data_IF_136073412861
#
_entry.id   IF_136073412861
#
_cell.length_a   1.000
_cell.length_b   1.000
_cell.length_c   1.000
_cell.angle_alpha   90.00
_cell.angle_beta   90.00
_cell.angle_gamma   90.00
#
_symmetry.space_group_name_H-M   'P 1'
#
loop_
_entity.id
_entity.type
_entity.pdbx_description
1 polymer ?
#
# COMPACT_ATOMS: atom_id res chain seq x y z
N UNK A 1 33.03 6.71 20.78
CA UNK A 1 31.92 6.65 21.56
C UNK A 1 30.72 7.21 21.09
N UNK A 2 30.43 7.39 19.44
CA UNK A 2 29.35 8.08 18.98
C UNK A 2 28.42 6.97 17.84
N UNK A 3 28.28 5.82 18.08
CA UNK A 3 27.65 4.80 17.22
C UNK A 3 26.39 4.57 18.28
N UNK A 4 26.17 4.78 19.02
CA UNK A 4 24.66 4.58 20.15
C UNK A 4 23.40 5.63 20.03
N UNK A 5 23.99 6.88 19.95
CA UNK A 5 23.42 8.03 19.52
C UNK A 5 22.17 7.80 18.60
N UNK A 6 22.94 7.56 17.15
CA UNK A 6 22.38 7.86 16.16
C UNK A 6 21.65 6.62 15.50
N UNK A 7 21.84 5.23 15.97
CA UNK A 7 20.81 4.19 16.40
C UNK A 7 19.63 4.71 16.73
N UNK A 8 19.45 5.04 17.88
CA UNK A 8 18.15 5.42 18.71
C UNK A 8 17.64 6.62 18.27
N UNK A 9 18.29 7.49 17.09
CA UNK A 9 17.66 8.32 16.73
C UNK A 9 17.10 8.07 15.51
N UNK A 10 17.27 6.89 14.76
CA UNK A 10 16.82 6.80 13.70
C UNK A 10 15.63 5.50 13.97
N UNK A 11 15.44 4.75 15.09
CA UNK A 11 14.75 4.51 15.50
C UNK A 11 13.57 5.34 16.25
N UNK A 12 13.89 5.90 16.58
CA UNK A 12 12.49 6.76 17.34
C UNK A 12 12.12 7.61 16.17
N UNK A 13 12.86 7.86 15.35
CA UNK A 13 12.15 8.49 13.85
C UNK A 13 10.77 7.47 13.17
N UNK A 14 11.29 6.35 13.32
CA UNK A 14 10.76 5.30 12.41
C UNK A 14 9.38 5.35 13.62
N UNK A 15 9.69 5.07 14.56
CA UNK A 15 8.46 4.83 15.99
C UNK A 15 7.42 5.60 15.71
N UNK A 16 8.17 7.06 15.71
CA UNK A 16 7.40 8.47 15.57
C UNK A 16 6.76 8.42 13.97
N UNK A 17 7.56 8.19 13.00
CA UNK A 17 6.81 8.12 11.80
C UNK A 17 5.34 7.11 11.43
N UNK A 18 5.40 6.27 12.25
CA UNK A 18 4.52 5.02 12.40
C UNK A 18 3.42 4.77 13.61
N UNK A 19 3.82 5.70 14.64
CA UNK A 19 2.81 6.19 15.86
C UNK A 19 2.94 4.89 16.28
N UNK A 20 3.83 4.22 16.36
CA UNK A 20 4.22 2.65 17.65
C UNK A 20 4.04 3.66 18.98
N UNK A 21 3.00 2.78 19.96
CA UNK A 21 3.11 3.26 21.38
C UNK A 21 3.92 2.39 21.98
N UNK A 22 5.23 3.02 22.92
CA UNK A 22 5.82 1.68 23.98
C UNK A 22 5.06 1.73 24.92
N UNK A 23 3.55 0.71 25.03
CA UNK A 23 2.69 0.25 26.15
C UNK A 23 3.61 -0.68 27.17
N UNK A 24 3.76 -0.38 27.88
CA UNK A 24 4.40 -1.43 28.72
C UNK A 24 3.72 -2.61 29.23
N UNK A 25 2.91 -3.00 28.17
CA UNK A 25 1.89 -4.20 28.84
C UNK A 25 1.83 -5.20 27.63
N UNK A 26 2.63 -6.60 27.97
CA UNK A 26 2.09 -7.77 27.44
C UNK A 26 0.68 -8.35 27.31
N UNK A 27 -0.01 -7.47 28.25
CA UNK A 27 -1.35 -7.92 28.29
C UNK A 27 -2.05 -7.41 27.26
N UNK A 28 -1.77 -6.78 26.41
CA UNK A 28 -2.71 -7.08 24.88
C UNK A 28 -2.28 -8.29 24.16
N UNK A 29 -1.50 -9.14 24.95
CA UNK A 29 -1.32 -10.57 24.24
C UNK A 29 -1.89 -11.72 24.96
N UNK A 30 -2.27 -10.70 25.55
CA UNK A 30 -3.38 -12.31 26.91
C UNK A 30 -4.32 -12.41 26.64
N UNK A 31 -5.07 -13.42 25.91
CA UNK A 31 -5.93 -13.99 25.42
C UNK A 31 -7.26 -14.86 26.80
N UNK A 32 -8.58 -14.00 26.73
CA UNK A 32 -9.12 -14.15 27.88
C UNK A 32 -10.92 -14.82 27.07
N UNK A 33 -10.70 -15.59 26.88
CA UNK A 33 -11.58 -16.77 26.24
C UNK A 33 -13.19 -16.30 27.06
N UNK A 34 -13.15 -16.10 28.13
CA UNK A 34 -14.75 -15.81 28.75
C UNK A 34 -15.02 -14.50 28.71
N UNK A 35 -14.26 -13.47 28.39
CA UNK A 35 -14.14 -12.49 28.12
C UNK A 35 -14.89 -12.30 26.67
N UNK A 36 -13.95 -12.65 25.97
CA UNK A 36 -14.56 -12.24 24.30
C UNK A 36 -15.68 -12.85 23.96
N UNK A 37 -16.45 -14.29 24.64
CA UNK A 37 -17.59 -14.89 24.58
C UNK A 37 -18.44 -13.78 25.08
N UNK A 38 -18.07 -13.72 26.53
CA UNK A 38 -19.04 -12.54 26.41
C UNK A 38 -19.41 -11.25 25.43
N UNK A 39 -18.37 -10.28 25.33
CA UNK A 39 -18.62 -9.20 24.45
C UNK A 39 -19.75 -9.77 23.33
N UNK A 40 -19.21 -11.01 22.53
CA UNK A 40 -19.86 -11.98 21.31
C UNK A 40 -21.60 -12.14 21.49
N UNK A 41 -21.85 -12.24 22.70
CA UNK A 41 -22.70 -12.68 23.43
C UNK A 41 -23.73 -11.10 23.79
N UNK A 42 -23.31 -9.74 24.19
CA UNK A 42 -23.70 -8.61 24.21
C UNK A 42 -23.75 -8.09 23.18
N UNK A 43 -22.91 -8.35 21.99
CA UNK A 43 -23.05 -7.47 20.70
C UNK A 43 -23.00 -6.06 21.07
N UNK A 44 -22.25 -4.87 21.69
CA UNK A 44 -22.41 -3.94 21.90
C UNK A 44 -22.33 -3.03 20.62
N UNK A 45 -21.78 -3.22 19.57
CA UNK A 45 -21.47 -2.74 18.13
C UNK A 45 -23.14 -2.54 17.76
N UNK A 46 -24.41 -3.65 18.22
CA UNK A 46 -25.29 -3.23 17.20
C UNK A 46 -25.86 -2.11 17.56
N UNK A 47 -25.83 -1.36 18.70
CA UNK A 47 -25.97 0.07 19.57
C UNK A 47 -25.49 1.09 18.74
N UNK A 48 -24.57 0.89 18.47
CA UNK A 48 -24.03 2.01 17.88
C UNK A 48 -23.22 1.97 16.30
N UNK A 49 -23.49 2.41 15.27
CA UNK A 49 -22.98 1.86 13.87
C UNK A 49 -20.99 2.29 13.88
N UNK A 50 -21.33 3.48 14.60
CA UNK A 50 -19.90 4.36 15.00
C UNK A 50 -19.00 3.64 16.52
N UNK A 51 -19.60 2.24 16.73
CA UNK A 51 -19.16 1.81 18.00
C UNK A 51 -17.68 1.61 18.38
N UNK A 52 -17.07 0.87 17.01
CA UNK A 52 -15.35 1.12 16.76
C UNK A 52 -14.72 2.12 16.43
N UNK A 53 -13.79 2.90 17.10
CA UNK A 53 -13.07 3.84 16.80
C UNK A 53 -11.67 3.64 16.67
N UNK A 54 -10.76 2.83 17.20
CA UNK A 54 -9.64 2.19 16.96
C UNK A 54 -9.34 1.28 16.60
N UNK A 55 -7.87 0.54 16.28
CA UNK A 55 -7.43 -0.61 15.99
C UNK A 55 -5.92 -0.46 16.40
N UNK A 56 -5.41 -1.52 16.95
CA UNK A 56 -4.65 -1.99 17.16
C UNK A 56 -3.35 -2.90 17.14
N UNK A 57 -2.81 -2.26 16.28
CA UNK A 57 -1.94 -3.69 15.22
C UNK A 57 -0.79 -3.82 15.94
N UNK A 58 -0.37 -5.17 16.03
CA UNK A 58 0.80 -5.82 16.61
C UNK A 58 2.35 -5.37 15.50
N UNK A 59 3.57 -5.46 16.07
CA UNK A 59 4.42 -4.85 14.99
C UNK A 59 4.57 -6.14 14.05
N UNK A 60 4.19 -7.60 14.40
CA UNK A 60 4.77 -8.68 14.00
C UNK A 60 3.46 -8.43 12.61
N UNK A 61 2.02 -7.83 12.80
CA UNK A 61 0.95 -8.40 12.15
C UNK A 61 1.58 -7.63 10.88
N UNK A 62 1.77 -6.21 10.85
CA UNK A 62 2.15 -4.97 10.32
C UNK A 62 3.35 -5.64 9.79
N UNK A 63 4.31 -5.91 9.71
CA UNK A 63 5.40 -6.46 8.64
C UNK A 63 5.21 -7.83 7.98
N UNK A 64 3.84 -8.50 8.73
CA UNK A 64 3.72 -9.47 8.22
C UNK A 64 3.06 -8.92 6.38
N UNK A 65 1.72 -8.09 6.74
CA UNK A 65 1.18 -7.94 5.85
C UNK A 65 1.60 -6.77 5.16
N UNK A 66 2.33 -6.37 5.43
CA UNK A 66 3.46 -5.25 4.33
C UNK A 66 4.53 -6.21 3.48
N UNK A 67 5.33 -6.96 4.38
CA UNK A 67 5.66 -7.89 3.32
C UNK A 67 5.10 -8.69 2.24
N UNK A 68 3.63 -9.15 2.69
CA UNK A 68 2.56 -10.06 1.46
C UNK A 68 2.65 -8.88 0.37
N UNK A 69 1.67 -7.80 0.84
CA UNK A 69 1.55 -6.67 -0.33
C UNK A 69 2.74 -6.45 -0.96
N UNK A 70 3.73 -6.37 -0.79
CA UNK A 70 5.23 -6.20 -1.16
C UNK A 70 5.13 -7.25 -2.12
N UNK A 71 5.20 -8.57 -1.76
CA UNK A 71 5.26 -9.67 -2.25
C UNK A 71 4.36 -9.89 -3.84
N UNK A 72 3.36 -9.43 -3.73
CA UNK A 72 2.26 -8.77 -4.70
C UNK A 72 2.71 -8.13 -5.86
N UNK A 73 3.46 -7.14 -5.82
CA UNK A 73 3.90 -6.23 -6.70
C UNK A 73 3.00 -5.67 -7.03
N UNK A 74 1.95 -5.43 -8.25
CA UNK A 74 1.16 -4.36 -8.95
C UNK A 74 -0.13 -4.73 -8.95
N UNK A 75 -0.19 -6.12 -8.11
CA UNK A 75 -1.19 -7.20 -8.07
C UNK A 75 -1.74 -7.25 -6.52
N UNK A 76 -3.38 -7.54 -6.59
CA UNK A 76 -4.02 -6.82 -4.92
C UNK A 76 -3.74 -8.08 -4.24
N UNK A 77 -3.70 -8.89 -3.40
CA UNK A 77 -3.29 -9.77 -2.52
C UNK A 77 -3.70 -9.30 -1.13
N UNK A 78 -4.50 -10.17 -0.38
CA UNK A 78 -5.05 -10.46 0.55
C UNK A 78 -4.81 -11.38 1.68
N UNK A 79 -5.05 -11.31 2.80
CA UNK A 79 -4.97 -12.38 3.89
C UNK A 79 -6.18 -11.92 4.99
N UNK A 80 -5.96 -12.71 6.12
CA UNK A 80 -6.76 -12.68 7.53
C UNK A 80 -5.98 -12.23 8.72
N UNK A 81 -6.81 -10.93 9.36
CA UNK A 81 -6.30 -10.65 10.71
C UNK A 81 -7.02 -11.42 11.60
N UNK A 82 -6.31 -12.02 12.36
CA UNK A 82 -6.07 -12.76 13.84
C UNK A 82 -6.22 -11.91 15.35
N UNK A 83 -7.07 -11.56 15.82
CA UNK A 83 -6.59 -10.96 17.37
C UNK A 83 -8.03 -11.36 18.01
N UNK A 84 -8.40 -10.14 18.54
CA UNK A 84 -9.43 -9.91 19.92
C UNK A 84 -10.29 -8.32 20.15
N UNK A 85 -11.70 -8.05 20.24
CA UNK A 85 -12.13 -6.90 20.26
C UNK A 85 -12.05 -6.41 22.26
N UNK A 86 -11.69 -5.18 22.14
CA UNK A 86 -11.42 -4.89 23.57
C UNK A 86 -12.50 -3.17 23.80
N UNK A 87 -13.49 -3.24 24.13
CA UNK A 87 -14.19 -2.35 23.77
C UNK A 87 -14.66 -1.55 22.69
N UNK A 88 -14.09 -0.56 22.57
CA UNK A 88 -14.16 0.11 20.35
C UNK A 88 -13.03 0.17 20.04
N UNK A 89 -12.19 -1.05 20.14
CA UNK A 89 -11.11 -1.33 20.03
C UNK A 89 -10.87 -3.08 19.29
N UNK A 90 -9.91 -2.61 17.84
CA UNK A 90 -9.84 -3.52 17.37
C UNK A 90 -8.51 -4.04 17.95
N UNK A 91 -8.21 -5.48 17.99
CA UNK A 91 -6.93 -5.76 18.81
C UNK A 91 -6.37 -6.99 17.77
N UNK A 92 -5.73 -6.39 16.82
CA UNK A 92 -4.71 -7.38 15.99
C UNK A 92 -3.47 -7.73 16.32
N UNK A 93 -3.44 -9.08 16.48
CA UNK A 93 -2.05 -9.74 17.16
C UNK A 93 -1.65 -10.62 16.02
N UNK A 94 -2.16 -11.07 15.20
CA UNK A 94 -1.20 -11.95 14.29
C UNK A 94 -2.03 -11.07 12.93
N UNK A 95 -1.59 -12.00 11.18
CA UNK A 95 -1.91 -11.82 10.56
C UNK A 95 -1.29 -13.03 9.51
N UNK A 96 -2.19 -13.49 8.65
CA UNK A 96 -1.77 -14.41 7.25
C UNK A 96 -2.16 -14.64 6.16
N UNK A 97 -1.59 -14.67 4.82
CA UNK A 97 -1.45 -14.46 3.52
C UNK A 97 -2.66 -15.43 3.51
N UNK A 98 -3.76 -15.56 2.42
CA UNK A 98 -4.19 -16.20 1.60
C UNK A 98 -3.78 -16.34 0.01
N UNK A 99 -3.78 -17.62 -0.40
CA UNK A 99 -3.32 -18.07 -1.49
C UNK A 99 -4.12 -17.20 -2.63
N UNK A 100 -4.46 -16.64 -2.83
CA UNK A 100 -5.54 -15.64 -4.01
C UNK A 100 -4.73 -14.67 -4.01
N UNK A 101 -4.78 -14.41 -5.45
CA UNK A 101 -4.69 -13.36 -6.29
C UNK A 101 -5.40 -12.59 -6.44
N UNK A 102 -6.06 -11.12 -6.06
CA UNK A 102 -6.71 -10.55 -5.93
C UNK A 102 -6.67 -9.53 -7.68
N UNK A 103 -7.82 -9.70 -8.52
CA UNK A 103 -8.13 -8.66 -9.38
C UNK A 103 -9.09 -7.83 -8.77
N UNK A 104 -9.00 -6.56 -9.36
CA UNK A 104 -9.97 -5.50 -9.05
C UNK A 104 -11.64 -5.96 -9.62
N UNK A 105 -11.52 -6.62 -10.75
CA UNK A 105 -12.54 -7.57 -11.53
C UNK A 105 -13.41 -8.66 -10.93
N UNK A 106 -12.49 -9.22 -10.06
CA UNK A 106 -13.03 -10.48 -9.64
C UNK A 106 -12.89 -10.95 -7.90
N UNK A 107 -13.62 -11.21 -7.45
CA UNK A 107 -13.71 -11.58 -6.05
C UNK A 107 -14.18 -13.05 -6.47
N UNK A 108 -13.24 -13.53 -6.33
CA UNK A 108 -13.29 -15.36 -6.48
C UNK A 108 -12.27 -15.56 -4.94
N UNK A 109 -12.14 -15.89 -3.99
CA UNK A 109 -11.65 -16.63 -2.82
C UNK A 109 -12.21 -17.64 -3.18
N UNK A 110 -11.73 -18.44 -4.04
CA UNK A 110 -12.24 -19.83 -4.88
C UNK A 110 -12.24 -20.28 -3.28
N UNK A 111 -12.71 -21.78 -3.77
CA UNK A 111 -13.43 -22.56 -2.30
C UNK A 111 -12.26 -23.12 -1.72
N UNK A 112 -11.38 -23.46 -2.44
CA UNK A 112 -9.33 -23.60 -2.14
C UNK A 112 -9.05 -22.55 -0.97
N UNK A 113 -9.54 -21.52 -0.77
CA UNK A 113 -9.18 -20.34 -0.13
C UNK A 113 -9.98 -20.41 1.17
N UNK A 114 -11.15 -21.17 1.30
CA UNK A 114 -12.39 -21.13 2.30
C UNK A 114 -11.36 -22.26 3.04
N UNK A 115 -11.25 -23.97 2.67
CA UNK A 115 -10.32 -25.03 3.24
C UNK A 115 -9.18 -24.45 3.63
N UNK A 116 -8.16 -23.66 3.06
CA UNK A 116 -7.15 -23.18 3.94
C UNK A 116 -7.57 -22.78 4.97
N UNK A 117 -8.63 -21.57 4.82
CA UNK A 117 -9.04 -20.99 6.11
C UNK A 117 -9.28 -21.90 7.17
N UNK A 118 -10.21 -23.08 7.47
CA UNK A 118 -10.16 -23.59 8.13
C UNK A 118 -8.99 -24.63 8.68
N UNK A 119 -8.44 -25.01 7.71
CA UNK A 119 -7.15 -25.46 8.06
C UNK A 119 -6.37 -24.88 8.88
N UNK A 120 -6.30 -23.07 8.63
CA UNK A 120 -5.23 -22.66 9.11
C UNK A 120 -5.88 -22.39 10.69
N UNK A 121 -6.96 -21.86 11.13
CA UNK A 121 -7.06 -21.91 12.13
C UNK A 121 -7.37 -22.96 12.82
N UNK A 122 -7.98 -24.29 12.30
CA UNK A 122 -7.66 -25.29 13.58
C UNK A 122 -6.36 -25.88 13.67
N UNK A 123 -5.23 -25.70 13.36
CA UNK A 123 -3.83 -26.08 12.94
C UNK A 123 -3.20 -24.67 13.92
N UNK A 124 -3.20 -23.57 13.68
CA UNK A 124 -3.11 -22.66 14.63
C UNK A 124 -3.85 -22.76 16.22
N UNK A 125 -4.63 -23.25 16.71
CA UNK A 125 -5.67 -23.59 17.72
C UNK A 125 -4.33 -25.23 18.32
N UNK A 126 -4.03 -25.23 17.48
CA UNK A 126 -2.80 -26.42 18.26
C UNK A 126 -1.79 -26.03 18.47
N UNK A 127 -1.24 -25.29 17.96
CA UNK A 127 -0.31 -24.26 18.54
C UNK A 127 -0.76 -23.34 19.58
N UNK A 128 -1.53 -23.29 20.12
CA UNK A 128 -1.79 -22.44 21.42
C UNK A 128 -1.92 -20.94 20.76
N UNK A 129 -2.06 -20.80 19.48
CA UNK A 129 -3.28 -19.39 18.89
C UNK A 129 -4.30 -19.57 19.11
N UNK A 130 -4.99 -18.64 20.20
CA UNK A 130 -6.31 -18.75 20.89
C UNK A 130 -7.59 -18.15 19.76
N UNK A 131 -6.27 -16.77 19.96
CA UNK A 131 -7.40 -15.44 18.60
C UNK A 131 -8.16 -16.08 17.32
N UNK A 132 -9.09 -15.52 17.05
CA UNK A 132 -10.09 -15.66 16.03
C UNK A 132 -9.66 -14.58 15.01
N UNK A 133 -10.33 -15.11 14.25
CA UNK A 133 -10.36 -14.37 12.65
C UNK A 133 -11.34 -12.95 13.66
N UNK A 134 -10.41 -11.62 12.97
CA UNK A 134 -11.43 -10.22 13.40
C UNK A 134 -11.28 -9.27 12.46
N UNK A 135 -10.91 -9.98 10.81
CA UNK A 135 -11.09 -8.76 9.44
C UNK A 135 -10.10 -9.80 8.94
N UNK A 136 -9.87 -9.10 7.44
CA UNK A 136 -9.54 -9.12 6.56
C UNK A 136 -8.54 -8.13 6.16
N UNK A 137 -7.21 -8.04 5.50
CA UNK A 137 -6.68 -7.08 4.77
C UNK A 137 -6.47 -7.62 3.28
N UNK A 138 -6.01 -5.87 2.26
CA UNK A 138 -5.91 -6.38 1.25
C UNK A 138 -4.90 -5.43 0.68
N UNK A 139 -4.39 -5.30 -0.01
CA UNK A 139 -3.45 -4.20 -1.03
C UNK A 139 -3.73 -3.50 -2.14
N UNK A 140 -4.08 -2.11 -1.92
CA UNK A 140 -4.03 -1.01 -3.22
C UNK A 140 -2.54 -0.58 -3.64
N UNK A 141 -2.09 -1.45 -5.01
CA UNK A 141 -0.49 -1.12 -5.19
C UNK A 141 -0.69 0.41 -6.05
N UNK A 142 -0.30 1.67 -5.19
CA UNK A 142 -0.03 2.80 -5.88
C UNK A 142 -1.47 3.76 -5.73
N UNK A 143 -2.91 3.39 -5.39
CA UNK A 143 -3.80 4.35 -5.63
C UNK A 143 -4.51 4.73 -4.14
N UNK A 144 -3.62 4.30 -3.02
CA UNK A 144 -4.03 5.07 -1.63
C UNK A 144 -4.94 3.60 -0.88
N UNK A 145 -4.61 3.87 0.06
CA UNK A 145 -5.84 3.13 1.65
C UNK A 145 -7.22 3.79 1.18
N UNK A 146 -8.09 3.31 0.63
CA UNK A 146 -9.79 3.60 0.38
C UNK A 146 -10.53 2.02 -0.02
N UNK A 147 -11.83 1.83 0.73
CA UNK A 147 -12.91 0.65 -0.31
C UNK A 147 -13.21 0.99 -1.82
N UNK A 148 -13.22 0.64 -2.63
CA UNK A 148 -13.82 0.07 -3.84
C UNK A 148 -15.63 -0.29 -3.74
N UNK A 149 -16.15 -0.68 -4.10
CA UNK A 149 -17.48 -1.00 -4.54
C UNK A 149 -17.85 -2.63 -4.11
N UNK A 150 -16.40 -2.91 -4.49
CA UNK A 150 -16.37 -4.49 -4.33
C UNK A 150 -15.82 -4.53 -2.91
N UNK A 151 -15.24 -3.95 -2.69
CA UNK A 151 -14.42 -3.90 -0.86
C UNK A 151 -15.70 -3.63 0.04
N UNK A 152 -16.47 -2.83 -0.19
CA UNK A 152 -17.64 -2.29 0.69
C UNK A 152 -18.49 -3.44 0.19
N UNK A 153 -18.57 -4.07 -0.62
CA UNK A 153 -19.91 -5.39 -0.87
C UNK A 153 -19.17 -6.90 0.05
N UNK A 154 -18.42 -6.76 0.05
CA UNK A 154 -17.44 -7.87 0.67
C UNK A 154 -17.24 -7.87 1.80
N UNK A 155 -16.92 -6.66 3.08
CA UNK A 155 -16.94 -5.62 4.12
C UNK A 155 -18.46 -6.02 4.52
N UNK A 156 -19.62 -5.77 3.88
CA UNK A 156 -20.83 -5.76 4.05
C UNK A 156 -20.90 -7.18 4.57
N UNK A 157 -20.83 -8.20 4.07
CA UNK A 157 -20.97 -9.68 3.90
C UNK A 157 -20.38 -9.78 5.02
N UNK A 158 -19.52 -9.69 5.44
CA UNK A 158 -18.08 -10.00 6.51
C UNK A 158 -19.01 -9.79 7.87
N UNK A 159 -19.46 -8.41 7.60
CA UNK A 159 -20.06 -7.74 8.77
C UNK A 159 -21.52 -8.45 8.90
N UNK A 160 -22.04 -8.82 8.21
CA UNK A 160 -23.32 -9.58 8.24
C UNK A 160 -23.30 -10.87 9.16
N UNK A 161 -22.32 -11.74 8.51
CA UNK A 161 -22.17 -13.26 8.68
C UNK A 161 -21.39 -13.59 9.81
N UNK A 162 -20.00 -12.81 10.05
CA UNK A 162 -18.77 -12.85 10.61
C UNK A 162 -18.60 -11.40 12.08
N UNK A 163 -19.87 -10.93 11.95
CA UNK A 163 -19.15 -9.90 13.62
C UNK A 163 -18.64 -10.06 14.60
N UNK A 164 -17.86 -9.10 14.91
CA UNK A 164 -17.48 -7.83 14.56
C UNK A 164 -16.27 -8.17 13.39
N UNK A 165 -16.19 -7.53 12.21
CA UNK A 165 -15.32 -8.07 11.05
C UNK A 165 -14.79 -6.55 10.45
N UNK A 166 -13.09 -6.48 10.62
CA UNK A 166 -12.16 -5.14 9.94
C UNK A 166 -12.27 -5.80 8.08
N UNK A 167 -11.79 -4.29 7.66
CA UNK A 167 -11.20 -4.32 6.55
C UNK A 167 -9.71 -3.24 6.83
N UNK A 168 -8.71 -3.77 6.46
CA UNK A 168 -7.57 -3.14 6.28
C UNK A 168 -6.86 -2.71 4.87
N UNK A 169 -6.81 -1.85 4.49
CA UNK A 169 -5.79 -1.49 3.05
C UNK A 169 -4.56 -1.18 3.20
N UNK A 170 -3.54 -1.56 2.70
CA UNK A 170 -2.03 -1.47 2.27
C UNK A 170 -1.66 -1.12 1.20
N UNK A 171 -1.14 0.25 1.08
CA UNK A 171 -0.16 0.98 -0.39
C UNK A 171 1.27 0.40 -0.33
N UNK A 172 1.71 -0.55 -0.85
CA UNK A 172 3.02 -0.73 -0.63
C UNK A 172 3.90 -0.26 -1.46
N UNK A 173 3.24 0.28 -2.39
CA UNK A 173 4.00 1.45 -3.67
C UNK A 173 4.22 2.52 -3.22
N UNK A 174 2.97 3.35 -2.34
CA UNK A 174 3.17 4.55 -1.93
C UNK A 174 3.88 4.30 -0.45
N UNK A 175 3.68 3.75 0.46
CA UNK A 175 4.73 2.66 1.61
C UNK A 175 6.38 2.85 1.13
N UNK A 176 6.83 2.65 -0.09
CA UNK A 176 8.14 2.84 -0.74
C UNK A 176 8.37 4.09 -1.18
N UNK A 177 7.46 5.01 -1.74
CA UNK A 177 8.04 6.01 -1.81
C UNK A 177 7.49 6.93 -0.96
N UNK A 178 6.94 7.10 -0.05
CA UNK A 178 7.18 7.83 1.43
C UNK A 178 7.74 7.30 2.14
N UNK A 179 8.09 6.23 2.70
CA UNK A 179 9.05 5.70 3.35
C UNK A 179 8.22 5.32 4.97
N UNK A 180 6.72 5.58 4.93
CA UNK A 180 5.90 5.08 5.95
C UNK A 180 5.25 4.58 5.47
N UNK A 181 4.40 3.82 6.67
CA UNK A 181 3.72 2.45 6.46
C UNK A 181 2.33 3.18 5.96
N UNK A 182 1.55 2.96 4.22
CA UNK A 182 0.49 3.53 3.84
C UNK A 182 -0.56 2.83 4.17
N UNK A 183 -1.21 2.67 5.50
CA UNK A 183 -1.96 1.71 5.95
C UNK A 183 -3.47 2.52 6.30
N UNK A 184 -4.68 2.24 5.88
CA UNK A 184 -5.92 2.12 6.62
C UNK A 184 -6.93 1.48 7.31
N UNK A 185 -7.24 1.44 7.91
CA UNK A 185 -8.74 0.61 8.62
C UNK A 185 -9.88 1.22 8.34
N UNK A 186 -11.09 0.42 7.65
CA UNK A 186 -12.03 0.87 8.00
C UNK A 186 -13.50 -0.21 8.00
N UNK A 187 -14.20 0.61 8.21
CA UNK A 187 -15.94 -0.23 8.28
C UNK A 187 -16.87 0.04 7.83
N UNK A 188 -17.50 -0.65 7.04
CA UNK A 188 -19.13 0.26 6.06
C UNK A 188 -20.22 -0.14 7.17
N UNK A 189 -20.90 1.37 7.11
CA UNK A 189 -22.48 1.62 7.81
C UNK A 189 -22.95 0.68 7.15
N UNK A 190 -23.88 -0.07 8.47
CA UNK A 190 -25.12 -1.16 7.78
C UNK A 190 -26.23 -0.41 6.62
N UNK A 191 -27.19 -1.11 6.37
CA UNK A 191 -27.91 -0.72 5.10
C UNK A 191 -28.86 0.17 5.46
N UNK A 192 -29.33 1.50 4.86
CA UNK A 192 -29.76 2.20 5.24
C UNK A 192 -29.68 3.15 6.08
N UNK A 193 -28.85 3.04 6.93
CA UNK A 193 -27.85 4.32 7.79
C UNK A 193 -27.20 5.57 7.10
N UNK A 194 -27.78 6.55 7.23
CA UNK A 194 -27.00 7.94 6.39
C UNK A 194 -26.24 8.41 7.40
N UNK A 195 -24.78 8.41 7.20
CA UNK A 195 -23.80 9.50 8.14
C UNK A 195 -24.69 10.98 8.62
N UNK A 196 -24.44 11.15 10.04
CA UNK A 196 -24.22 13.27 9.93
C UNK A 196 -23.08 13.31 9.06
N UNK A 197 -23.17 14.68 8.54
CA UNK A 197 -22.08 14.80 7.43
C UNK A 197 -21.09 15.03 8.23
N UNK A 198 -19.82 13.97 7.44
CA UNK A 198 -18.82 13.65 8.03
C UNK A 198 -17.76 15.25 7.83
N UNK A 199 -16.87 14.84 9.37
CA UNK A 199 -15.45 15.69 9.12
C UNK A 199 -14.46 15.52 8.25
N UNK A 200 -13.54 15.81 8.23
CA UNK A 200 -12.53 15.65 7.03
C UNK A 200 -12.19 14.61 6.81
N UNK A 201 -12.74 14.33 6.09
CA UNK A 201 -11.99 12.90 5.13
C UNK A 201 -10.21 12.94 4.72
N UNK A 202 -9.16 12.65 5.12
CA UNK A 202 -7.89 12.70 4.84
C UNK A 202 -7.68 12.23 3.51
N UNK A 203 -7.20 14.28 3.15
CA UNK A 203 -7.16 13.77 1.40
C UNK A 203 -5.86 12.68 1.01
N UNK A 204 -6.13 12.35 0.02
CA UNK A 204 -5.21 11.06 -0.69
C UNK A 204 -5.15 11.45 -1.92
N UNK A 205 -4.29 11.60 -2.77
CA UNK A 205 -4.14 11.56 -4.35
C UNK A 205 -4.70 10.41 -5.07
N UNK A 206 -5.54 10.28 -5.69
CA UNK A 206 -6.60 9.44 -6.25
C UNK A 206 -5.87 9.09 -7.47
N UNK A 207 -5.70 8.15 -8.35
CA UNK A 207 -5.73 8.36 -9.97
C UNK A 207 -7.07 8.36 -10.45
N UNK A 208 -6.96 9.04 -11.70
CA UNK A 208 -8.17 9.66 -12.55
C UNK A 208 -8.78 8.29 -13.07
N UNK A 209 -8.38 7.13 -13.25
CA UNK A 209 -8.89 6.01 -13.82
C UNK A 209 -9.86 5.35 -11.88
N UNK A 210 -9.74 5.48 -10.66
CA UNK A 210 -10.24 5.28 -9.48
C UNK A 210 -11.06 6.45 -8.90
N UNK A 211 -10.90 7.80 -9.67
CA UNK A 211 -11.96 8.59 -8.56
C UNK A 211 -13.34 8.67 -8.68
N UNK A 212 -13.91 8.20 -9.59
CA UNK A 212 -15.12 8.04 -9.74
C UNK A 212 -15.72 6.97 -8.40
N UNK A 213 -14.99 5.47 -8.95
CA UNK A 213 -15.52 4.59 -7.88
C UNK A 213 -15.39 5.29 -6.44
N UNK A 214 -13.93 5.62 -6.21
CA UNK A 214 -13.98 6.08 -4.88
C UNK A 214 -15.07 7.58 -4.25
N UNK A 215 -15.59 8.00 -5.47
CA UNK A 215 -16.34 9.42 -5.08
C UNK A 215 -17.86 8.91 -4.80
N UNK A 216 -18.12 7.58 -5.20
CA UNK A 216 -19.35 7.13 -5.27
C UNK A 216 -19.37 6.17 -3.82
N UNK A 217 -18.74 5.33 -3.33
CA UNK A 217 -18.72 4.74 -2.38
C UNK A 217 -17.49 5.59 -0.81
N UNK A 218 -17.27 6.45 -1.09
CA UNK A 218 -16.51 7.00 0.36
C UNK A 218 -17.44 7.16 1.13
N UNK A 219 -18.45 7.30 0.82
CA UNK A 219 -19.97 7.66 2.01
C UNK A 219 -20.25 6.41 2.67
N UNK A 220 -20.11 5.16 2.29
CA UNK A 220 -20.41 3.79 2.81
C UNK A 220 -19.52 3.70 4.06
N UNK A 221 -18.18 4.18 4.07
CA UNK A 221 -17.78 3.42 5.24
C UNK A 221 -17.08 4.61 6.13
N UNK A 222 -16.54 3.98 7.38
CA UNK A 222 -15.50 5.20 7.81
C UNK A 222 -14.24 4.69 8.52
N UNK A 223 -13.04 5.87 8.22
CA UNK A 223 -11.76 5.06 8.73
C UNK A 223 -11.68 5.32 10.30
N UNK A 224 -11.01 4.24 10.72
CA UNK A 224 -11.04 3.93 12.41
C UNK A 224 -9.32 3.99 12.37
N UNK A 225 -9.13 4.66 13.88
CA UNK A 225 -7.47 5.54 14.07
C UNK A 225 -6.94 4.14 14.31
N UNK A 226 -5.84 3.94 13.53
CA UNK A 226 -4.79 2.70 13.48
C UNK A 226 -3.62 3.22 14.20
N UNK A 227 -2.96 2.51 15.36
CA UNK A 227 -2.02 2.28 16.44
C UNK A 227 -1.51 1.11 16.41
N UNK A 228 -0.20 1.41 17.05
CA UNK A 228 0.99 0.25 16.64
C UNK A 228 1.34 0.04 17.78
N UNK A 229 1.25 -1.52 18.74
CA UNK A 229 1.83 -1.85 19.59
C UNK A 229 3.05 -2.73 19.54
N UNK A 230 4.03 -2.87 20.21
CA UNK A 230 5.18 -4.40 20.35
C UNK A 230 5.36 -4.67 21.99
N UNK A 231 5.40 -6.14 21.64
CA UNK A 231 5.75 -6.47 23.00
C UNK A 231 7.39 -5.97 23.34
N UNK A 232 7.87 -6.43 24.77
CA UNK A 232 9.32 -5.87 25.41
C UNK A 232 9.93 -6.95 24.90
N UNK A 233 9.96 -7.53 24.29
CA UNK A 233 10.87 -8.71 23.91
C UNK A 233 11.48 -8.05 22.19
N UNK A 234 10.18 -8.05 21.52
CA UNK A 234 10.04 -7.29 19.94
C UNK A 234 11.03 -5.94 20.14
N UNK A 235 10.85 -5.17 21.47
CA UNK A 235 11.59 -3.99 20.78
C UNK A 235 13.03 -4.07 21.51
N UNK A 236 13.47 -5.19 21.81
CA UNK A 236 14.79 -5.77 22.02
C UNK A 236 15.25 -6.69 20.79
N UNK A 237 14.38 -7.35 20.49
CA UNK A 237 14.86 -7.89 19.14
C UNK A 237 14.61 -6.77 17.59
N UNK A 238 13.61 -6.38 17.78
CA UNK A 238 14.39 -4.58 16.79
C UNK A 238 15.26 -3.56 17.25
N UNK A 239 15.48 -3.67 18.22
CA UNK A 239 17.27 -3.29 18.56
C UNK A 239 18.16 -3.70 17.96
N UNK A 240 18.20 -5.26 17.99
CA UNK A 240 19.67 -6.21 17.62
C UNK A 240 19.24 -6.07 15.96
N UNK A 241 18.09 -6.29 15.61
CA UNK A 241 18.22 -6.30 13.86
C UNK A 241 18.20 -4.87 13.52
N UNK A 242 17.89 -3.91 14.31
CA UNK A 242 19.06 -2.41 13.66
C UNK A 242 20.50 -2.44 13.58
N UNK A 243 20.97 -2.52 14.83
CA UNK A 243 22.26 -2.53 14.83
C UNK A 243 23.10 -3.63 13.74
N UNK A 244 22.22 -4.49 12.53
CA UNK A 244 22.52 -5.37 11.46
C UNK A 244 22.42 -4.92 9.92
N UNK A 245 20.94 -4.22 10.09
CA UNK A 245 19.87 -3.68 9.20
C UNK A 245 20.14 -2.34 8.59
N UNK A 246 21.08 -1.56 9.95
CA UNK A 246 21.47 0.01 9.02
C UNK A 246 21.71 0.24 8.11
N UNK A 247 23.01 -0.73 7.07
CA UNK A 247 23.56 -0.51 6.45
C UNK A 247 22.54 -0.41 5.01
N UNK A 248 21.32 -1.17 5.28
CA UNK A 248 20.44 -1.63 3.74
C UNK A 248 19.58 0.08 4.05
N UNK A 249 19.39 0.88 5.27
CA UNK A 249 18.45 2.12 5.16
C UNK A 249 19.15 3.33 4.30
N UNK A 250 20.64 2.72 4.39
CA UNK A 250 22.01 3.52 4.21
C UNK A 250 21.98 3.32 2.73
N UNK A 251 21.99 1.89 1.72
CA UNK A 251 22.28 1.77 0.82
C UNK A 251 20.82 1.90 -0.34
N UNK A 252 19.77 1.80 0.39
CA UNK A 252 18.87 2.17 -0.11
C UNK A 252 18.55 3.26 -0.87
N UNK A 253 18.30 3.01 -2.13
CA UNK A 253 17.44 3.96 -3.07
C UNK A 253 16.71 4.10 -4.03
N UNK A 254 15.34 4.99 -3.20
CA UNK A 254 13.67 5.10 -3.33
C UNK A 254 13.66 6.10 -4.63
N UNK A 255 14.76 6.52 -5.77
CA UNK A 255 14.33 7.28 -6.25
C UNK A 255 14.24 5.81 -7.66
N UNK A 256 15.38 4.81 -7.26
CA UNK A 256 14.92 3.70 -8.31
C UNK A 256 13.81 3.16 -8.58
N UNK A 257 13.19 2.59 -7.17
CA UNK A 257 12.75 1.81 -6.94
C UNK A 257 11.26 2.24 -7.40
N UNK A 258 11.06 3.40 -6.88
CA UNK A 258 9.88 4.06 -7.20
C UNK A 258 9.65 4.90 -9.07
N UNK A 259 10.30 4.77 -9.48
CA UNK A 259 10.63 5.43 -10.84
C UNK A 259 9.40 4.98 -11.93
N UNK A 260 8.84 4.05 -11.82
CA UNK A 260 7.44 3.47 -12.91
C UNK A 260 6.31 4.49 -11.58
N UNK A 261 6.68 4.40 -10.31
CA UNK A 261 4.97 4.98 -10.06
C UNK A 261 5.12 6.57 -9.95
N UNK A 262 6.24 7.32 -10.16
CA UNK A 262 6.50 8.89 -10.05
C UNK A 262 6.11 8.71 -11.26
N UNK A 263 6.57 8.33 -12.63
CA UNK A 263 6.22 8.61 -14.03
C UNK A 263 5.05 7.91 -14.53
N UNK A 264 4.15 7.23 -13.40
CA UNK A 264 2.78 7.15 -13.70
C UNK A 264 2.04 8.18 -12.95
N UNK A 265 2.14 8.68 -11.84
CA UNK A 265 1.85 10.06 -11.41
C UNK A 265 1.78 10.98 -12.35
N UNK A 266 3.58 11.22 -12.70
CA UNK A 266 3.17 12.58 -13.73
C UNK A 266 2.19 12.65 -14.89
N UNK A 267 2.52 11.27 -15.46
CA UNK A 267 0.69 10.70 -16.71
C UNK A 267 -0.28 11.23 -16.11
N UNK A 268 -0.47 10.94 -14.48
CA UNK A 268 -2.06 11.17 -14.10
C UNK A 268 -2.10 12.34 -14.05
N UNK A 269 -1.36 13.20 -13.24
CA UNK A 269 -1.47 14.63 -13.19
C UNK A 269 -1.52 15.37 -14.84
N UNK A 270 -0.35 15.12 -15.79
CA UNK A 270 -0.54 15.41 -16.77
C UNK A 270 -2.15 15.81 -17.36
N UNK A 271 -2.82 14.26 -17.59
CA UNK A 271 -4.39 14.38 -17.79
C UNK A 271 -5.50 14.84 -17.31
N UNK A 272 -5.15 14.93 -15.59
CA UNK A 272 -6.11 16.49 -14.86
C UNK A 272 -5.80 17.42 -15.21
N UNK A 273 -4.38 17.13 -15.40
CA UNK A 273 -4.20 19.28 -15.72
C UNK A 273 -5.10 19.44 -17.22
N UNK A 274 -5.31 18.40 -18.32
CA UNK A 274 -5.90 18.35 -19.81
C UNK A 274 -7.39 18.91 -19.33
N UNK A 275 -8.08 17.85 -18.14
CA UNK A 275 -9.51 18.07 -18.04
C UNK A 275 -9.90 19.33 -17.61
N UNK A 276 -8.71 19.98 -16.53
CA UNK A 276 -9.09 21.06 -16.26
C UNK A 276 -8.89 21.70 -16.92
N UNK A 277 -7.55 21.73 -18.06
CA UNK A 277 -8.01 23.23 -18.70
C UNK A 277 -9.03 23.14 -20.38
N UNK A 278 -9.42 22.07 -20.24
CA UNK A 278 -10.60 21.71 -20.92
C UNK A 278 -12.46 22.53 -20.17
N UNK A 279 -12.43 21.91 -19.03
CA UNK A 279 -13.23 23.00 -18.06
C UNK A 279 -13.03 24.22 -17.75
N UNK A 280 -11.94 24.83 -17.99
CA UNK A 280 -11.80 26.42 -18.18
C UNK A 280 -11.91 26.77 -19.14
N UNK A 281 -11.75 26.41 -20.32
CA UNK A 281 -12.17 26.65 -21.85
C UNK A 281 -13.26 26.72 -22.09
N UNK A 282 -14.17 26.01 -21.65
CA UNK A 282 -15.71 25.66 -21.46
C UNK A 282 -16.25 26.61 -20.58
N UNK A 283 -16.07 26.77 -19.32
CA UNK A 283 -16.61 27.51 -18.86
C UNK A 283 -16.88 29.06 -18.77
N UNK A 284 -15.52 29.32 -19.62
CA UNK A 284 -15.16 30.96 -20.10
C UNK A 284 -16.25 30.96 -21.80
N UNK A 285 -16.63 30.10 -22.29
CA UNK A 285 -17.72 30.06 -23.19
C UNK A 285 -19.10 30.34 -22.58
N UNK A 286 -19.26 29.89 -21.89
CA UNK A 286 -20.74 30.02 -20.87
C UNK A 286 -20.77 30.87 -19.88
N UNK A 287 -19.57 31.52 -19.47
CA UNK A 287 -19.33 32.71 -18.32
C UNK A 287 -20.38 33.91 -18.53
N UNK A 288 -21.23 34.17 -19.36
CA UNK A 288 -22.13 35.61 -19.50
C UNK A 288 -23.66 35.24 -19.11
N UNK A 289 -24.13 33.98 -18.69
CA UNK A 289 -25.06 33.93 -17.83
C UNK A 289 -25.77 33.14 -16.57
N UNK A 290 -24.26 32.71 -15.91
CA UNK A 290 -24.90 32.04 -14.79
C UNK A 290 -23.45 32.32 -14.09
N UNK A 291 -23.77 33.18 -13.08
CA UNK A 291 -22.82 33.50 -12.23
C UNK A 291 -23.43 32.42 -11.15
N UNK A 292 -23.26 30.82 -11.35
CA UNK A 292 -23.60 29.72 -10.44
C UNK A 292 -22.93 30.29 -8.86
N UNK A 293 -23.35 30.29 -7.74
CA UNK A 293 -22.25 30.24 -6.50
C UNK A 293 -21.61 29.27 -6.38
N UNK A 294 -20.23 29.92 -6.47
CA UNK A 294 -19.26 28.47 -6.39
C UNK A 294 -19.52 27.98 -4.40
N UNK A 295 -19.97 27.06 -4.38
CA UNK A 295 -20.01 26.79 -2.84
C UNK A 295 -18.85 26.83 -2.34
N UNK A 296 -18.84 27.79 -1.06
CA UNK A 296 -18.14 28.02 -0.03
C UNK A 296 -17.50 26.88 0.86
N UNK A 297 -16.50 26.86 -0.01
CA UNK A 297 -15.41 25.68 0.94
C UNK A 297 -14.86 24.48 -0.09
N UNK A 298 -15.11 24.47 -1.17
CA UNK A 298 -14.74 23.19 -1.95
C UNK A 298 -13.60 23.60 -2.90
N UNK A 299 -12.24 23.06 -2.57
CA UNK A 299 -11.25 23.06 -3.18
C UNK A 299 -11.07 23.17 -5.08
N UNK A 300 -10.74 23.93 -5.48
CA UNK A 300 -11.44 23.69 -6.92
C UNK A 300 -10.72 22.57 -7.84
N UNK A 301 -10.35 22.31 -8.88
CA UNK A 301 -9.66 20.96 -9.69
C UNK A 301 -8.29 21.57 -9.41
N UNK A 302 -7.64 22.97 -9.85
CA UNK A 302 -6.08 22.85 -9.90
C UNK A 302 -5.74 22.87 -8.87
N UNK A 303 -6.30 23.45 -8.00
CA UNK A 303 -6.01 22.92 -6.20
C UNK A 303 -5.35 22.08 -6.29
N UNK A 304 -6.30 20.87 -6.55
CA UNK A 304 -6.12 19.54 -5.98
C UNK A 304 -4.98 19.19 -7.14
N UNK A 305 -4.81 19.52 -8.25
CA UNK A 305 -3.62 19.07 -8.92
C UNK A 305 -2.34 20.18 -8.47
N UNK A 306 -2.22 20.56 -8.13
CA UNK A 306 -1.18 22.04 -7.40
C UNK A 306 -0.77 20.72 -6.36
N UNK A 307 -1.87 20.69 -5.25
CA UNK A 307 -1.22 19.34 -4.11
C UNK A 307 -0.95 18.13 -4.40
N UNK A 308 -1.00 17.36 -5.60
CA UNK A 308 -0.97 16.34 -6.09
C UNK A 308 0.55 16.41 -6.97
N UNK A 309 1.04 17.20 -7.39
CA UNK A 309 2.34 18.01 -7.88
C UNK A 309 3.08 18.61 -7.03
N UNK A 310 2.84 19.39 -5.70
CA UNK A 310 3.69 18.73 -4.90
C UNK A 310 3.84 18.31 -4.00
N UNK A 311 2.98 17.09 -3.68
CA UNK A 311 3.50 15.91 -2.69
C UNK A 311 4.71 15.03 -3.57
N UNK A 312 4.22 14.81 -5.03
CA UNK A 312 5.02 14.10 -5.76
C UNK A 312 6.30 14.81 -6.12
N UNK A 313 6.79 16.55 -5.95
CA UNK A 313 7.52 16.92 -5.86
C UNK A 313 8.31 16.54 -4.48
N UNK A 314 8.05 16.72 -3.42
CA UNK A 314 8.26 16.20 -2.31
C UNK A 314 9.24 15.32 -2.29
N UNK A 315 8.71 14.11 -2.51
CA UNK A 315 9.14 12.66 -2.56
C UNK A 315 10.13 12.98 -3.63
N UNK A 316 10.51 13.30 -4.52
CA UNK A 316 11.22 12.98 -5.59
C UNK A 316 12.58 13.83 -4.93
N UNK A 317 12.69 15.03 -4.36
CA UNK A 317 13.28 16.05 -3.46
C UNK A 317 13.72 15.20 -2.29
N UNK A 318 13.04 14.28 -1.55
CA UNK A 318 13.66 13.82 -0.55
C UNK A 318 14.59 12.06 -1.15
N UNK A 319 13.99 11.72 -1.96
CA UNK A 319 14.38 10.96 -2.82
C UNK A 319 15.96 11.14 -3.36
N UNK A 320 16.24 12.32 -3.93
CA UNK A 320 17.36 13.07 -4.57
C UNK A 320 18.19 13.13 -3.07
N UNK A 321 17.78 14.32 -2.02
CA UNK A 321 18.49 14.79 -0.92
C UNK A 321 19.51 13.44 -0.48
N UNK A 322 18.55 12.32 -0.37
CA UNK A 322 19.42 10.96 0.33
C UNK A 322 20.27 10.91 -0.92
N UNK A 323 20.08 10.79 -2.28
CA UNK A 323 21.70 10.65 -3.03
C UNK A 323 22.80 12.03 -2.88
N UNK A 324 22.47 12.73 -2.43
CA UNK A 324 23.03 14.05 -2.18
C UNK A 324 24.03 13.81 -1.32
N UNK A 325 23.05 13.38 -0.01
CA UNK A 325 23.83 13.00 1.34
C UNK A 325 24.91 11.89 1.19
N UNK A 326 24.74 10.86 0.61
CA UNK A 326 25.84 9.79 0.63
C UNK A 326 26.83 10.27 -0.19
N UNK A 327 26.23 10.82 -1.57
CA UNK A 327 27.84 11.09 -2.45
C UNK A 327 29.31 12.12 -1.02
N UNK A 328 28.15 13.33 -0.85
CA UNK A 328 29.01 13.74 0.68
C UNK A 328 29.76 12.90 1.47
N UNK A 329 28.73 11.56 1.67
CA UNK A 329 29.61 11.36 3.17
C UNK A 329 30.66 10.25 2.67
N UNK A 330 30.16 9.61 1.20
CA UNK A 330 31.04 8.56 1.02
C UNK A 330 31.83 8.79 0.02
N UNK A 331 31.89 9.68 -0.98
CA UNK A 331 32.39 9.64 -2.28
C UNK A 331 33.33 11.20 -2.53
N UNK A 332 32.62 12.31 -1.45
CA UNK A 332 33.47 13.61 -1.37
C UNK A 332 33.99 13.40 0.13
N UNK A 333 34.29 12.20 0.49
CA UNK A 333 35.11 12.36 2.11
C UNK A 333 36.68 11.87 1.78
N UNK A 334 37.45 13.32 1.83
CA UNK A 334 38.98 12.93 1.15
C UNK A 334 39.35 11.54 2.79
N UNK A 335 39.00 11.25 4.00
CA UNK A 335 39.24 10.55 4.60
C UNK A 335 38.97 9.43 4.52
N UNK A 336 37.98 8.88 3.26
CA UNK A 336 37.59 7.65 2.83
C UNK A 336 37.62 7.22 1.83
N UNK A 337 38.73 8.05 0.90
CA UNK A 337 39.49 7.95 -0.38
C UNK A 337 40.19 6.91 -0.48
N UNK A 338 39.87 5.88 -1.67
CA UNK A 338 40.92 4.85 -2.05
C UNK A 338 42.16 5.45 -1.45
N UNK A 339 43.84 4.71 -1.15
CA UNK A 339 45.14 5.16 -0.61
C UNK A 339 45.64 5.45 -2.53
N UNK A 340 44.95 5.52 -3.53
CA UNK A 340 45.54 5.57 -4.57
C UNK A 340 45.12 7.09 -4.83
N UNK A 341 44.82 7.99 -4.42
CA UNK A 341 44.08 9.39 -5.01
C UNK A 341 45.32 9.89 -4.21
N UNK A 342 45.93 9.70 -2.72
CA UNK A 342 47.00 10.84 -2.40
C UNK A 342 48.48 10.89 -3.44
N UNK A 343 48.50 9.98 -4.29
CA UNK A 343 50.05 9.99 -4.82
C UNK A 343 49.99 11.28 -6.16
N UNK A 344 48.20 11.23 -6.52
CA UNK A 344 48.21 11.92 -7.51
C UNK A 344 48.23 13.80 -7.70
N UNK A 345 47.91 14.11 -5.97
CA UNK A 345 47.79 15.34 -6.10
C UNK A 345 49.74 15.86 -5.73
N UNK A 346 50.63 15.51 -5.55
CA UNK A 346 51.81 15.95 -4.66
C UNK A 346 53.09 16.22 -6.51
N UNK A 347 52.82 15.31 -7.41
CA UNK A 347 53.15 15.96 -8.65
C UNK A 347 52.36 16.72 -9.51
N UNK A 348 51.95 18.20 -9.50
CA UNK A 348 52.47 19.36 -10.14
C UNK A 348 53.17 20.05 -10.15
N UNK A 349 54.41 20.33 -11.16
CA UNK A 349 55.26 21.75 -11.00
C UNK A 349 54.78 22.56 -11.25
N UNK A 350 55.41 23.69 -10.63
CA UNK A 350 54.72 24.91 -10.55
C UNK A 350 55.69 25.91 -12.30
N UNK A 351 54.55 26.11 -12.76
CA UNK A 351 55.51 26.83 -14.25
C UNK A 351 54.68 28.30 -13.94
N UNK A 352 55.31 28.91 -13.39
CA UNK A 352 55.23 31.00 -12.98
C UNK A 352 56.29 30.85 -14.22
N UNK A 353 55.77 32.22 -15.17
CA UNK A 353 55.88 33.33 -15.75
C UNK A 353 57.20 33.20 -17.35
N UNK A 354 56.78 33.19 -18.18
CA UNK A 354 58.07 34.47 -18.58
C UNK A 354 57.23 35.38 -19.76
N UNK A 355 57.00 36.60 -19.88
CA UNK A 355 56.47 37.40 -20.32
C UNK A 355 57.10 38.11 -21.87
N UNK A 356 56.24 39.05 -22.76
CA UNK A 356 56.73 39.91 -23.52
C UNK A 356 56.87 39.46 -24.37
N UNK A 357 56.84 39.36 -26.26
CA UNK A 357 56.85 40.63 -26.43
C UNK A 357 56.44 40.42 -28.39
N UNK A 358 55.17 41.44 -28.91
CA UNK A 358 55.26 42.01 -30.17
C UNK A 358 55.07 41.18 -31.46
N UNK A 359 54.42 41.18 -32.31
CA UNK A 359 53.63 42.23 -32.60
C UNK A 359 52.90 42.44 -34.14
N UNK A 360 51.69 43.40 -34.72
CA UNK A 360 50.88 43.40 -35.97
C UNK A 360 50.16 42.52 -37.17
N UNK A 361 49.45 43.15 -37.87
CA UNK A 361 48.71 42.47 -38.88
C UNK A 361 48.19 41.57 -38.78
N UNK A 362 46.39 41.34 -39.18
CA UNK A 362 45.94 42.37 -40.21
C UNK A 362 45.58 41.44 -41.20
N UNK A 363 43.90 40.99 -41.44
CA UNK A 363 43.68 40.08 -42.35
C UNK A 363 42.84 39.30 -42.33
N UNK A 364 41.45 39.03 -42.41
CA UNK A 364 40.69 38.64 -43.18
C UNK A 364 40.26 38.55 -44.00
N UNK A 365 40.35 37.15 -45.00
CA UNK A 365 38.85 36.67 -45.08
C UNK A 365 38.93 35.23 -45.66
N UNK A 366 37.48 35.02 -45.02
CA UNK A 366 36.93 33.81 -46.06
C UNK A 366 37.64 31.87 -46.19
N UNK A 367 36.17 31.59 -45.72
CA UNK A 367 35.32 29.97 -46.53
C UNK A 367 36.20 29.38 -47.01
N UNK A 368 36.38 27.76 -46.39
CA UNK A 368 36.27 26.72 -47.14
C UNK A 368 36.39 25.58 -46.53
N UNK A 369 35.39 25.03 -46.59
CA UNK A 369 34.64 23.87 -46.04
C UNK A 369 35.54 22.46 -45.56
N UNK A 370 34.74 21.72 -44.68
CA UNK A 370 34.88 20.50 -44.69
C UNK A 370 33.94 19.68 -43.57
N UNK A 371 33.14 19.09 -43.87
CA UNK A 371 32.29 17.90 -43.68
C UNK A 371 32.93 16.90 -42.90
N UNK A 372 32.37 16.55 -41.59
CA UNK A 372 32.26 15.32 -41.09
C UNK A 372 31.32 14.57 -39.59
N UNK A 373 30.79 13.82 -40.30
CA UNK A 373 29.41 13.12 -39.97
C UNK A 373 29.68 12.73 -38.53
N UNK A 374 28.30 12.63 -37.64
CA UNK A 374 28.19 11.94 -36.04
C UNK A 374 28.66 10.32 -36.60
N UNK A 375 28.92 9.53 -35.87
CA UNK A 375 29.17 8.52 -35.44
C UNK A 375 28.64 7.96 -33.53
N UNK A 376 27.57 7.47 -33.40
CA UNK A 376 27.34 7.01 -32.42
C UNK A 376 28.31 5.60 -32.35
N UNK A 377 28.25 5.14 -31.03
CA UNK A 377 28.79 3.88 -30.78
C UNK A 377 27.14 3.01 -30.16
N UNK A 378 26.55 1.79 -31.03
CA UNK A 378 25.42 1.11 -30.56
C UNK A 378 26.33 0.01 -29.74
N UNK A 379 25.35 -0.22 -28.22
CA UNK A 379 24.78 -1.55 -27.53
C UNK A 379 26.14 -3.01 -27.99
N UNK A 380 26.40 -3.35 -26.53
CA UNK A 380 26.67 -4.70 -26.60
C UNK A 380 26.13 -5.09 -25.40
N UNK A 381 24.94 -5.64 -26.15
CA UNK A 381 24.23 -6.73 -24.99
C UNK A 381 25.44 -8.14 -24.66
N UNK A 382 24.47 -8.35 -23.30
CA UNK A 382 25.28 -9.72 -22.75
C UNK A 382 24.06 -10.56 -22.14
N UNK A 383 23.81 -11.43 -22.72
CA UNK A 383 22.41 -12.17 -22.00
C UNK A 383 22.90 -13.67 -22.48
N UNK A 384 22.58 -14.31 -21.73
CA UNK A 384 22.97 -16.28 -21.88
C UNK A 384 23.75 -16.99 -21.06
N UNK A 385 23.76 -17.78 -20.38
CA UNK A 385 22.55 -19.10 -19.97
C UNK A 385 23.43 -19.47 -18.79
N UNK A 386 22.41 -20.38 -18.12
CA UNK A 386 22.65 -21.68 -17.53
C UNK A 386 23.30 -23.03 -17.48
N UNK A 387 23.19 -23.32 -16.13
CA UNK A 387 24.02 -24.54 -15.76
C UNK A 387 24.96 -25.03 -14.83
N UNK A 388 24.48 -24.95 -13.63
CA UNK A 388 24.60 -26.86 -13.38
C UNK A 388 24.35 -26.83 -11.74
N UNK A 389 23.67 -28.11 -11.96
CA UNK A 389 23.08 -28.14 -10.28
C UNK A 389 24.23 -29.01 -9.41
N UNK A 390 23.89 -28.52 -7.84
CA UNK A 390 24.69 -29.52 -7.14
C UNK A 390 23.88 -29.76 -5.92
N UNK A 391 23.30 -30.46 -6.26
CA UNK A 391 22.23 -31.25 -4.93
C UNK A 391 23.06 -31.94 -3.97
N UNK A 392 22.82 -31.29 -2.80
CA UNK A 392 23.51 -31.47 -1.69
C UNK A 392 22.34 -32.06 -0.30
N UNK A 393 22.18 -33.40 -0.14
CA UNK A 393 21.35 -34.26 0.24
C UNK A 393 20.52 -33.39 2.02
N UNK A 394 19.69 -33.70 2.30
CA UNK A 394 19.26 -33.45 3.50
C UNK A 394 19.74 -35.01 4.79
N UNK A 395 20.13 -34.50 5.50
CA UNK A 395 20.46 -35.63 6.78
C UNK A 395 18.80 -35.62 7.24
N UNK A 396 18.68 -37.29 7.33
CA UNK A 396 17.54 -37.90 7.70
C UNK A 396 17.43 -37.24 8.91
N UNK A 397 15.80 -37.64 9.31
CA UNK A 397 14.86 -37.22 10.82
C UNK A 397 14.94 -38.35 11.37
N UNK A 398 14.68 -38.42 12.71
CA UNK A 398 14.41 -40.00 13.16
C UNK A 398 12.90 -40.06 13.49
N UNK A 399 12.57 -41.03 13.17
CA UNK A 399 11.02 -41.72 13.52
C UNK A 399 10.90 -42.21 15.28
N UNK A 400 10.01 -41.75 15.87
CA UNK A 400 9.51 -42.23 17.45
C UNK A 400 8.12 -42.29 17.26
N UNK A 401 7.71 -43.59 17.49
CA UNK A 401 6.18 -44.04 17.28
C UNK A 401 5.03 -43.35 18.34
N UNK A 402 3.94 -43.39 17.95
CA UNK A 402 2.90 -42.55 18.35
C UNK A 402 2.54 -43.37 19.86
N UNK A 403 1.83 -42.07 20.26
CA UNK A 403 0.71 -42.44 21.82
C UNK A 403 -0.36 -42.20 20.96
N UNK A 404 -1.55 -43.33 21.01
CA UNK A 404 -2.97 -43.13 21.00
C UNK A 404 -3.40 -42.81 22.82
N UNK A 405 -4.40 -41.73 22.91
CA UNK A 405 -5.01 -41.31 23.85
C UNK A 405 -6.10 -40.43 23.17
N UNK A 406 -7.76 -41.48 23.58
CA UNK A 406 -8.82 -41.13 23.44
C UNK A 406 -9.21 -39.94 24.39
N UNK A 407 -10.57 -39.91 23.62
CA UNK A 407 -11.53 -39.37 24.49
C UNK A 407 -11.47 -37.69 24.24
N UNK A 408 -12.80 -36.36 24.44
CA UNK A 408 -14.10 -36.92 24.55
C UNK A 408 -14.83 -36.15 23.79
N UNK A 409 -16.41 -36.44 23.23
CA UNK A 409 -17.20 -35.95 22.62
C UNK A 409 -17.96 -34.50 23.35
N UNK A 410 -18.49 -33.21 22.70
CA UNK A 410 -19.20 -32.43 23.34
C UNK A 410 -19.26 -31.74 21.84
N UNK A 411 -20.74 -31.23 21.83
CA UNK A 411 -21.84 -31.25 20.53
C UNK A 411 -21.35 -29.94 19.77
N UNK A 412 -21.50 -30.32 18.88
CA UNK A 412 -21.68 -29.09 17.64
C UNK A 412 -22.60 -28.56 17.56
N UNK A 413 -22.17 -27.07 17.30
CA UNK A 413 -23.66 -26.09 16.56
C UNK A 413 -23.03 -26.29 15.13
N UNK A 414 -23.97 -25.97 14.59
CA UNK A 414 -24.19 -26.42 12.85
C UNK A 414 -23.36 -25.46 12.47
N UNK A 415 -21.86 -25.36 11.69
CA UNK A 415 -21.50 -24.48 10.87
C UNK A 415 -22.07 -24.95 9.66
N UNK A 416 -22.78 -25.91 9.32
CA UNK A 416 -23.80 -25.41 8.22
C UNK A 416 -24.99 -24.41 7.79
N UNK A 417 -25.27 -24.04 8.97
CA UNK A 417 -26.11 -22.22 8.38
C UNK A 417 -24.80 -21.33 8.04
N UNK A 418 -23.59 -21.57 8.01
CA UNK A 418 -22.40 -20.58 7.67
C UNK A 418 -22.42 -20.94 5.47
N UNK A 419 -22.65 -22.22 5.94
CA UNK A 419 -22.15 -22.76 4.35
C UNK A 419 -23.50 -22.33 3.70
N UNK A 420 -24.79 -22.18 4.28
CA UNK A 420 -26.02 -21.99 2.96
C UNK A 420 -25.75 -20.45 2.84
N UNK A 421 -25.74 -19.66 3.85
CA UNK A 421 -25.45 -18.05 3.56
C UNK A 421 -24.18 -17.92 2.47
N UNK A 422 -23.55 -18.63 2.50
CA UNK A 422 -22.19 -18.49 1.41
C UNK A 422 -22.46 -18.71 0.23
N UNK A 423 -23.21 -19.83 -0.30
CA UNK A 423 -23.93 -20.57 -1.07
C UNK A 423 -24.86 -19.54 -1.80
N UNK A 424 -25.68 -19.46 -1.19
CA UNK A 424 -26.50 -18.39 -1.62
C UNK A 424 -26.12 -16.82 -2.29
N UNK A 425 -25.64 -16.47 -1.49
CA UNK A 425 -24.34 -15.17 -2.15
C UNK A 425 -24.02 -15.77 -3.36
N UNK A 426 -23.47 -16.53 -3.84
CA UNK A 426 -23.08 -17.06 -5.06
C UNK A 426 -24.43 -17.46 -6.18
N UNK A 427 -25.54 -17.33 -5.52
CA UNK A 427 -26.77 -17.95 -6.36
C UNK A 427 -27.62 -17.15 -6.85
N UNK A 428 -27.75 -15.87 -6.04
CA UNK A 428 -28.37 -15.18 -6.58
C UNK A 428 -28.14 -13.89 -7.44
N UNK A 429 -27.94 -14.05 -8.92
CA UNK A 429 -28.19 -12.89 -9.36
C UNK A 429 -29.40 -13.87 -10.88
N UNK A 430 -29.97 -12.80 -11.55
CA UNK A 430 -30.93 -13.19 -12.59
C UNK A 430 -30.39 -12.80 -13.50
N UNK A 431 -30.71 -14.41 -14.84
CA UNK A 431 -29.99 -14.79 -16.09
C UNK A 431 -30.97 -13.35 -16.68
N UNK A 432 -30.10 -12.13 -17.09
CA UNK A 432 -30.69 -11.22 -18.10
C UNK A 432 -30.69 -11.92 -19.46
N UNK A 433 -31.76 -12.40 -20.78
CA UNK A 433 -31.87 -12.83 -21.75
C UNK A 433 -31.40 -11.95 -22.42
N UNK A 434 -30.56 -12.46 -23.71
CA UNK A 434 -29.69 -12.40 -24.77
C UNK A 434 -30.95 -12.52 -25.47
N UNK A 435 -31.50 -10.98 -26.58
CA UNK A 435 -32.41 -11.04 -27.57
C UNK A 435 -31.81 -10.64 -28.34
N UNK A 436 -31.01 -10.80 -29.61
CA UNK A 436 -30.85 -10.51 -30.74
C UNK A 436 -31.78 -9.73 -31.38
N UNK A 437 -32.51 -8.22 -30.92
CA UNK A 437 -33.30 -7.71 -32.32
C UNK A 437 -32.26 -6.58 -33.58
N UNK A 438 -32.51 -7.47 -34.59
CA UNK A 438 -31.48 -7.27 -36.03
C UNK A 438 -33.10 -6.29 -36.32
N UNK A 439 -33.14 -4.89 -37.19
CA UNK A 439 -33.87 -4.42 -37.35
C UNK A 439 -33.83 -3.61 -38.45
N UNK A 440 -34.18 -4.08 -39.77
CA UNK A 440 -34.22 -3.29 -41.08
C UNK A 440 -35.58 -3.31 -41.84
N UNK A 441 -35.77 -1.85 -42.30
CA UNK A 441 -36.90 -1.91 -42.91
C UNK A 441 -38.35 -1.79 -42.49
N UNK A 442 -38.00 -0.21 -42.80
CA UNK A 442 -39.40 0.85 -43.29
C UNK A 442 -40.90 0.39 -43.09
N UNK A 443 -41.64 1.31 -43.21
CA UNK A 443 -42.93 2.13 -42.74
C UNK A 443 -44.05 1.74 -42.78
N UNK A 444 -44.98 1.89 -41.91
CA UNK A 444 -46.44 1.77 -42.82
C UNK A 444 -48.03 2.25 -41.59
N UNK A 445 -47.81 3.72 -42.03
CA UNK A 445 -49.20 4.38 -41.77
C UNK A 445 -49.84 3.79 -40.69
N UNK A 446 -50.30 5.03 -40.14
CA UNK A 446 -51.29 5.85 -39.32
C UNK A 446 -51.85 5.64 -38.30
N UNK A 447 -53.12 6.73 -37.58
CA UNK A 447 -52.86 7.57 -36.61
C UNK A 447 -54.53 7.05 -35.88
N UNK A 448 -54.56 7.29 -34.49
CA UNK A 448 -55.67 8.19 -33.66
C UNK A 448 -55.52 8.45 -32.54
N UNK A 449 -55.96 9.59 -32.43
CA UNK A 449 -56.51 10.13 -31.15
C UNK A 449 -56.77 9.57 -29.24
N UNK A 450 -56.09 9.96 -28.18
CA UNK A 450 -56.73 11.07 -27.82
C UNK A 450 -55.86 11.85 -27.08
#
# INVERSE_FOLDING_TARGET
MASTSDTATARMRWELENSVQNTPTDALYKYDEAEQKAIQSQKPWTKDPHYFKHVRMSALALLKIAMHARSGGSLEVMGLLQGKVQGDVFVVIDSFALPVEGTETRVNAQAEAYEYMVDFQGTSKDVGRLENIVGWYHSHPGYGCWLSGIDCSTQMLNQQYQEPFLAVVVDPVRTMASGKVEIGAFRTYPEGYKPPEEGPSEYQTIPLSKIEDFGVHAKQYYSLDVSFFKSGLDSHLLDLLWNKYWVNTLSASPLIASREFAAGQIADIAEKLEQADSQLSQGARLGRYSSAERKKGEEGPLAKICRDTTKLSAEQIKGLSSQVIKSILFNCNPRLAPPQQQQQQQQQPALAAVGEAAGEAGGVPAAGAAEAAAAAPAVAAAAAADGDAAMEAAPEEPTVPGTAAAAAAVPEVPVEAAAAAAAAAAAAQPEAAAEHGTGAGAPGSQPMEM
#
